data_IF_380563077277
#
_entry.id   IF_380563077277
#
_cell.length_a   1.000
_cell.length_b   1.000
_cell.length_c   1.000
_cell.angle_alpha   90.00
_cell.angle_beta   90.00
_cell.angle_gamma   90.00
#
_symmetry.space_group_name_H-M   'P 1'
#
loop_
_entity.id
_entity.type
_entity.pdbx_description
1 polymer ?
#
# COMPACT_ATOMS: atom_id res chain seq x y z
N UNK A 1 38.25 3.30 -3.60
CA UNK A 1 37.44 2.72 -4.28
C UNK A 1 35.84 3.67 -3.82
N UNK A 2 35.09 4.33 -4.46
CA UNK A 2 33.85 5.11 -3.58
C UNK A 2 32.47 3.76 -4.02
N UNK A 3 32.60 2.97 -3.21
CA UNK A 3 31.21 2.26 -2.92
C UNK A 3 30.38 2.75 -2.89
N UNK A 4 29.43 3.45 -4.14
CA UNK A 4 28.37 3.96 -4.76
C UNK A 4 27.27 3.45 -3.77
N UNK A 5 26.84 3.79 -2.82
CA UNK A 5 25.75 3.34 -2.21
C UNK A 5 24.17 3.11 -3.11
N UNK A 6 23.59 2.21 -3.88
CA UNK A 6 22.55 1.97 -4.49
C UNK A 6 21.49 2.20 -3.67
N UNK A 7 20.28 3.08 -4.57
CA UNK A 7 19.39 3.60 -3.36
C UNK A 7 18.49 2.46 -3.27
N UNK A 8 18.16 2.18 -1.97
CA UNK A 8 17.71 1.43 -1.44
C UNK A 8 16.09 1.83 -1.41
N UNK A 9 15.81 1.71 -2.56
CA UNK A 9 14.45 2.15 -2.89
C UNK A 9 13.77 0.38 -2.88
N UNK A 10 12.71 0.87 -1.72
CA UNK A 10 11.97 -0.20 -1.33
C UNK A 10 10.55 -0.47 -2.88
N UNK A 11 11.31 -1.30 -3.47
CA UNK A 11 10.07 -1.94 -4.06
C UNK A 11 8.88 -2.14 -3.89
N UNK A 12 7.85 -1.70 -4.22
CA UNK A 12 6.12 -1.54 -3.56
C UNK A 12 5.64 -1.73 -5.07
N UNK A 13 4.86 -2.90 -5.22
CA UNK A 13 4.30 -3.05 -6.22
C UNK A 13 2.38 -2.44 -5.76
N UNK A 14 2.19 -1.03 -6.18
CA UNK A 14 1.09 -0.83 -5.57
C UNK A 14 -0.30 -0.78 -6.19
N UNK A 15 -1.31 -1.87 -5.96
CA UNK A 15 -2.57 -1.75 -6.87
C UNK A 15 -2.72 -0.07 -7.14
N UNK A 16 -3.98 -0.32 -8.28
CA UNK A 16 -4.30 1.05 -8.73
C UNK A 16 -5.87 0.50 -8.92
N UNK A 17 -6.74 1.72 -9.14
CA UNK A 17 -8.12 1.14 -9.15
C UNK A 17 -8.23 1.09 -10.82
N UNK A 18 -9.24 0.29 -10.64
CA UNK A 18 -9.83 -0.17 -12.58
C UNK A 18 -9.62 0.98 -13.45
N UNK A 19 -10.44 1.90 -12.77
CA UNK A 19 -10.77 3.63 -13.41
C UNK A 19 -9.31 4.10 -14.21
N UNK A 20 -8.18 3.70 -13.29
CA UNK A 20 -6.91 4.34 -13.48
C UNK A 20 -6.47 3.42 -14.44
N UNK A 21 -6.41 2.17 -14.41
CA UNK A 21 -5.89 1.06 -15.22
C UNK A 21 -6.38 1.13 -16.71
N UNK A 22 -7.53 1.26 -16.50
CA UNK A 22 -8.69 1.58 -18.04
C UNK A 22 -7.96 3.14 -18.79
N UNK A 23 -7.81 4.25 -17.94
CA UNK A 23 -7.58 5.13 -18.57
C UNK A 23 -6.37 5.30 -18.93
N UNK A 24 -4.73 4.45 -18.22
CA UNK A 24 -4.08 4.71 -19.18
C UNK A 24 -4.01 3.71 -20.08
N UNK A 25 -4.30 2.25 -19.82
CA UNK A 25 -4.79 1.58 -21.21
C UNK A 25 -4.95 2.33 -22.28
N UNK A 26 -6.00 2.97 -21.89
CA UNK A 26 -6.77 3.88 -23.24
C UNK A 26 -6.19 5.22 -23.73
N UNK A 27 -5.41 5.47 -22.87
CA UNK A 27 -4.53 6.53 -23.37
C UNK A 27 -2.87 6.02 -24.36
N UNK A 28 -2.39 5.13 -23.79
CA UNK A 28 -0.99 4.68 -24.12
C UNK A 28 -0.85 2.77 -24.87
N UNK A 29 -2.07 2.11 -24.66
CA UNK A 29 -2.18 1.21 -25.75
C UNK A 29 -2.04 1.42 -27.20
N UNK A 30 -0.84 0.86 -27.67
CA UNK A 30 -0.61 0.80 -29.31
C UNK A 30 -1.21 -0.35 -29.54
N UNK A 31 -1.92 -0.84 -30.38
CA UNK A 31 -2.16 -1.96 -30.95
C UNK A 31 -3.39 -1.76 -32.24
N UNK A 32 -3.57 -2.67 -33.05
CA UNK A 32 -3.55 -2.74 -34.28
C UNK A 32 -5.69 -2.73 -33.94
N UNK A 33 -5.78 -3.41 -33.21
CA UNK A 33 -7.15 -4.03 -32.72
C UNK A 33 -7.78 -3.02 -32.61
N UNK A 34 -9.59 -2.80 -32.86
CA UNK A 34 -10.32 -1.73 -32.69
C UNK A 34 -10.92 -2.06 -31.03
N UNK A 35 -9.74 -1.09 -30.25
CA UNK A 35 -10.58 -1.17 -28.51
C UNK A 35 -11.21 0.05 -28.50
N UNK A 36 -13.00 -1.12 -27.90
CA UNK A 36 -14.05 -0.37 -27.89
C UNK A 36 -14.30 0.35 -26.75
N UNK A 37 -15.65 1.34 -26.98
CA UNK A 37 -15.33 1.89 -25.34
C UNK A 37 -14.77 3.04 -24.73
N UNK A 38 -13.84 3.40 -25.45
CA UNK A 38 -12.32 3.94 -24.54
C UNK A 38 -13.33 5.27 -23.98
N UNK A 39 -12.43 5.67 -23.39
CA UNK A 39 -13.21 6.68 -21.81
C UNK A 39 -14.68 7.12 -22.09
N UNK A 40 -15.18 5.57 -22.03
CA UNK A 40 -16.46 5.44 -21.39
C UNK A 40 -16.76 4.96 -20.08
N UNK A 41 -16.24 5.68 -19.65
CA UNK A 41 -16.61 5.06 -17.82
C UNK A 41 -16.87 6.36 -17.19
N UNK A 42 -17.92 6.35 -16.11
CA UNK A 42 -18.16 7.62 -14.91
C UNK A 42 -18.07 7.08 -13.41
N UNK A 43 -17.59 7.77 -12.79
CA UNK A 43 -17.32 7.71 -11.44
C UNK A 43 -18.40 8.47 -10.59
N UNK A 44 -18.41 7.90 -10.00
CA UNK A 44 -19.95 7.88 -8.70
C UNK A 44 -19.23 7.76 -7.26
N UNK A 45 -19.29 8.69 -6.50
CA UNK A 45 -19.23 9.03 -5.12
C UNK A 45 -20.51 9.81 -4.57
N UNK A 46 -20.64 9.68 -2.85
CA UNK A 46 -21.51 10.41 -2.45
C UNK A 46 -21.80 11.52 -2.77
N UNK A 47 -20.77 12.06 -3.59
CA UNK A 47 -20.87 14.14 -3.22
C UNK A 47 -20.61 13.95 -4.89
N UNK A 48 -21.40 13.27 -5.69
CA UNK A 48 -21.02 13.53 -6.77
C UNK A 48 -22.59 14.03 -7.17
N UNK A 49 -22.59 15.59 -7.96
CA UNK A 49 -23.80 15.74 -8.96
C UNK A 49 -24.07 15.38 -10.21
N UNK A 50 -24.74 14.61 -10.30
CA UNK A 50 -25.81 13.87 -11.39
C UNK A 50 -26.15 14.85 -12.58
N UNK A 51 -26.37 15.99 -12.50
CA UNK A 51 -26.36 16.76 -13.86
C UNK A 51 -25.40 16.81 -14.32
N UNK A 52 -24.16 17.57 -13.80
CA UNK A 52 -22.67 17.39 -13.67
C UNK A 52 -22.46 16.55 -14.71
N UNK A 53 -22.76 15.12 -13.71
CA UNK A 53 -22.23 13.72 -14.24
C UNK A 53 -22.60 13.28 -15.90
N UNK A 54 -23.31 13.97 -15.85
CA UNK A 54 -24.71 13.68 -17.73
C UNK A 54 -24.75 14.39 -18.65
N UNK A 55 -23.87 16.14 -17.90
CA UNK A 55 -23.28 16.90 -19.01
C UNK A 55 -21.89 16.41 -19.49
N UNK A 56 -21.04 15.98 -18.49
CA UNK A 56 -19.69 15.49 -18.85
C UNK A 56 -19.66 13.42 -19.33
N UNK A 57 -20.72 13.15 -19.46
CA UNK A 57 -20.94 11.53 -19.95
C UNK A 57 -22.30 11.43 -20.66
N UNK A 58 -22.69 12.35 -21.68
CA UNK A 58 -23.99 12.31 -22.45
C UNK A 58 -24.02 10.68 -22.77
N UNK A 59 -23.63 10.58 -23.29
CA UNK A 59 -23.90 8.64 -22.87
C UNK A 59 -24.44 7.62 -22.10
N UNK A 60 -24.03 8.25 -21.28
CA UNK A 60 -25.30 7.22 -19.98
C UNK A 60 -26.68 7.43 -19.93
N UNK A 61 -27.04 8.56 -20.67
CA UNK A 61 -29.13 8.37 -21.46
C UNK A 61 -28.96 7.57 -22.33
N UNK A 62 -27.91 7.15 -23.65
CA UNK A 62 -27.95 6.65 -24.97
C UNK A 62 -28.21 4.76 -25.10
N UNK A 63 -27.59 3.98 -23.86
CA UNK A 63 -27.50 2.88 -23.94
C UNK A 63 -27.27 2.41 -22.59
N UNK A 64 -27.67 1.06 -22.48
CA UNK A 64 -27.86 0.03 -21.17
C UNK A 64 -26.57 0.13 -20.33
N UNK A 65 -26.21 -0.05 -18.98
CA UNK A 65 -25.62 0.15 -18.42
C UNK A 65 -25.20 -1.30 -17.82
N UNK A 66 -23.29 -0.74 -17.02
CA UNK A 66 -23.16 -1.27 -16.04
C UNK A 66 -22.78 -0.74 -14.74
N UNK A 67 -22.61 -0.97 -13.53
CA UNK A 67 -22.74 -0.59 -12.00
C UNK A 67 -21.92 -1.24 -11.06
N UNK A 68 -20.54 -0.97 -11.16
CA UNK A 68 -19.65 -1.73 -9.72
C UNK A 68 -18.81 -0.70 -8.75
N UNK A 69 -19.01 -1.05 -7.77
CA UNK A 69 -17.60 -0.42 -6.68
C UNK A 69 -15.88 -0.65 -7.05
N UNK A 70 -15.21 0.33 -7.24
CA UNK A 70 -13.84 0.65 -7.48
C UNK A 70 -13.11 0.74 -6.75
N UNK A 71 -12.87 -0.61 -5.70
CA UNK A 71 -11.98 -0.11 -4.25
C UNK A 71 -11.49 -1.47 -3.98
N UNK A 72 -10.87 -1.47 -5.11
CA UNK A 72 -10.14 -3.30 -5.24
C UNK A 72 -10.77 -4.12 -4.41
N UNK A 73 -11.54 -4.37 -4.79
CA UNK A 73 -12.49 -5.80 -4.28
C UNK A 73 -12.56 -6.54 -5.81
N UNK A 74 -12.07 -7.74 -5.33
CA UNK A 74 -12.41 -9.05 -6.56
C UNK A 74 -13.49 -9.79 -6.05
N UNK A 75 -13.65 -10.18 -7.41
CA UNK A 75 -15.06 -11.34 -7.40
C UNK A 75 -16.47 -10.49 -7.14
N UNK A 76 -16.20 -9.60 -7.96
CA UNK A 76 -17.44 -8.23 -7.35
C UNK A 76 -18.73 -9.17 -7.64
N UNK A 77 -18.81 -9.70 -9.11
CA UNK A 77 -19.68 -10.57 -9.40
C UNK A 77 -20.50 -11.48 -8.98
N UNK A 78 -19.48 -12.07 -8.01
CA UNK A 78 -20.08 -13.31 -7.10
C UNK A 78 -20.88 -12.55 -5.64
N UNK A 79 -20.24 -11.78 -5.68
CA UNK A 79 -20.86 -10.98 -4.00
C UNK A 79 -21.93 -10.10 -4.43
N UNK A 80 -22.63 -10.00 -5.39
CA UNK A 80 -23.79 -9.48 -5.95
C UNK A 80 -23.44 -8.12 -5.68
N UNK A 81 -22.53 -7.39 -5.81
CA UNK A 81 -22.13 -6.04 -5.96
C UNK A 81 -21.64 -5.28 -7.67
N UNK A 82 -22.36 -6.17 -8.59
CA UNK A 82 -22.89 -5.70 -9.93
C UNK A 82 -24.02 -5.64 -10.49
N UNK A 83 -24.32 -4.51 -11.05
CA UNK A 83 -25.72 -4.21 -11.40
C UNK A 83 -25.49 -4.29 -12.78
N UNK A 84 -26.11 -5.05 -14.02
CA UNK A 84 -25.82 -5.29 -15.33
C UNK A 84 -27.12 -5.28 -15.79
N UNK A 85 -26.90 -4.30 -17.16
CA UNK A 85 -27.97 -4.02 -18.03
C UNK A 85 -28.82 -3.35 -17.55
N UNK A 86 -28.91 -1.69 -17.04
CA UNK A 86 -29.54 -1.02 -16.11
C UNK A 86 -29.66 -0.03 -17.14
N UNK A 87 -30.55 0.41 -17.00
CA UNK A 87 -31.29 2.16 -17.33
C UNK A 87 -30.33 3.24 -16.24
N UNK A 88 -29.94 4.61 -17.08
CA UNK A 88 -29.49 5.37 -15.58
C UNK A 88 -30.31 5.20 -14.11
N UNK A 89 -31.45 5.43 -14.55
CA UNK A 89 -32.54 5.63 -13.38
C UNK A 89 -32.27 4.05 -12.69
N UNK A 90 -32.34 3.09 -13.36
CA UNK A 90 -31.70 1.75 -12.96
C UNK A 90 -30.85 1.53 -12.23
N UNK A 91 -29.94 2.52 -12.63
CA UNK A 91 -27.97 2.50 -11.77
C UNK A 91 -28.65 3.67 -10.63
N UNK A 92 -29.26 4.41 -10.33
CA UNK A 92 -29.42 5.26 -9.38
C UNK A 92 -30.30 4.73 -8.08
N UNK A 93 -31.37 4.23 -9.05
CA UNK A 93 -32.13 3.36 -8.02
C UNK A 93 -31.28 2.11 -6.99
N UNK A 94 -29.80 1.27 -7.81
CA UNK A 94 -29.63 -0.24 -7.44
C UNK A 94 -28.60 0.69 -6.37
N UNK A 95 -27.88 2.24 -7.01
CA UNK A 95 -26.80 2.87 -5.98
C UNK A 95 -27.52 3.36 -4.45
N UNK A 96 -28.53 3.57 -4.68
CA UNK A 96 -29.29 4.22 -3.47
C UNK A 96 -29.09 3.79 -2.14
N UNK A 97 -29.14 2.32 -2.02
CA UNK A 97 -29.06 1.61 -0.72
C UNK A 97 -27.55 0.40 -0.09
N UNK A 98 -26.49 1.17 -1.70
CA UNK A 98 -25.11 0.64 -1.67
C UNK A 98 -24.19 2.08 -1.43
N UNK A 99 -24.37 3.15 -1.73
CA UNK A 99 -23.70 4.18 -1.61
C UNK A 99 -23.33 4.99 -0.46
N UNK A 100 -22.42 5.35 0.17
CA UNK A 100 -22.35 6.00 1.30
C UNK A 100 -22.99 6.13 2.61
N UNK A 101 -22.09 6.16 3.60
CA UNK A 101 -22.27 6.06 4.80
C UNK A 101 -23.61 6.07 5.93
N UNK A 102 -24.25 7.25 5.07
CA UNK A 102 -25.60 7.92 6.34
C UNK A 102 -26.62 7.04 5.75
N UNK A 103 -26.74 6.00 4.92
CA UNK A 103 -28.02 5.10 4.58
C UNK A 103 -27.40 3.27 4.87
N UNK A 104 -26.20 2.99 4.91
CA UNK A 104 -26.02 1.85 3.74
C UNK A 104 -25.06 1.48 5.53
N UNK A 105 -25.12 0.10 5.47
CA UNK A 105 -24.38 -0.62 6.57
C UNK A 105 -23.15 -1.54 5.63
N UNK A 106 -22.03 -1.22 6.65
CA UNK A 106 -21.02 -1.70 6.21
C UNK A 106 -20.57 -2.82 5.09
N UNK A 107 -19.87 -2.94 4.21
CA UNK A 107 -20.14 -4.16 3.26
C UNK A 107 -19.11 -4.90 4.01
N UNK A 108 -18.99 -6.30 4.11
CA UNK A 108 -17.91 -7.09 3.94
C UNK A 108 -17.83 -8.17 3.11
N UNK A 109 -16.64 -8.18 2.75
CA UNK A 109 -15.39 -9.01 2.02
C UNK A 109 -14.43 -9.75 2.49
N UNK A 110 -14.44 -10.89 2.58
CA UNK A 110 -13.88 -11.71 3.69
C UNK A 110 -13.64 -11.24 4.99
N UNK A 111 -12.58 -10.87 5.59
CA UNK A 111 -12.26 -10.77 6.65
C UNK A 111 -12.58 -9.18 6.81
N UNK A 112 -12.28 -8.33 5.74
CA UNK A 112 -12.56 -6.50 5.87
C UNK A 112 -13.71 -6.52 5.72
N UNK A 113 -14.09 -5.10 6.58
CA UNK A 113 -15.12 -4.56 6.23
C UNK A 113 -15.00 -3.05 6.16
N UNK A 114 -15.88 -2.67 5.20
CA UNK A 114 -16.07 -0.54 5.00
C UNK A 114 -16.77 -0.53 4.02
N UNK A 115 -16.93 0.65 3.89
CA UNK A 115 -18.06 1.66 2.81
C UNK A 115 -17.57 1.48 1.48
N UNK A 116 -18.86 1.33 0.89
CA UNK A 116 -18.81 1.48 -0.70
C UNK A 116 -18.88 2.90 -0.89
N UNK A 117 -17.80 3.48 -1.56
CA UNK A 117 -18.30 4.83 -1.09
C UNK A 117 -17.22 5.72 -3.10
N UNK A 118 -17.16 4.41 -4.10
CA UNK A 118 -16.17 4.92 -4.96
C UNK A 118 -16.91 3.74 -6.53
N UNK A 119 -17.37 4.21 -7.03
CA UNK A 119 -18.52 3.08 -7.95
C UNK A 119 -17.71 3.57 -9.34
N UNK A 120 -17.98 2.80 -10.50
CA UNK A 120 -17.61 2.73 -11.73
C UNK A 120 -18.56 2.40 -12.90
N UNK A 121 -19.18 3.66 -13.53
CA UNK A 121 -20.52 3.11 -14.71
C UNK A 121 -19.68 2.65 -15.71
N UNK A 122 -19.83 2.26 -16.52
CA UNK A 122 -19.63 1.73 -18.13
C UNK A 122 -20.78 1.12 -18.89
N UNK A 123 -20.87 1.48 -20.26
CA UNK A 123 -21.62 0.80 -20.84
C UNK A 123 -21.69 -0.72 -20.55
N UNK A 124 -23.02 -1.47 -21.16
CA UNK A 124 -23.21 -2.70 -21.04
C UNK A 124 -23.00 -3.22 -22.67
N UNK A 125 -22.07 -4.03 -22.67
CA UNK A 125 -21.59 -5.04 -24.06
C UNK A 125 -22.74 -6.31 -24.17
N UNK A 126 -23.55 -6.68 -24.51
CA UNK A 126 -24.57 -7.33 -25.30
C UNK A 126 -23.19 -8.41 -25.85
N UNK A 127 -22.92 -9.42 -25.10
CA UNK A 127 -21.69 -10.31 -25.84
C UNK A 127 -22.58 -12.19 -25.38
N UNK A 128 -22.14 -12.69 -25.56
CA UNK A 128 -22.24 -14.41 -25.44
C UNK A 128 -20.62 -14.95 -24.23
N UNK A 129 -20.62 -16.16 -23.88
CA UNK A 129 -19.81 -16.81 -22.97
C UNK A 129 -18.95 -17.16 -24.16
N UNK A 130 -18.75 -17.14 -25.04
CA UNK A 130 -17.85 -17.13 -26.07
C UNK A 130 -16.84 -16.77 -26.81
N UNK A 131 -17.56 -15.44 -26.32
CA UNK A 131 -16.54 -13.80 -26.59
C UNK A 131 -16.15 -13.28 -25.37
N UNK A 132 -16.09 -14.10 -24.23
CA UNK A 132 -15.51 -14.24 -22.90
C UNK A 132 -13.80 -14.49 -23.05
N UNK A 133 -12.84 -13.93 -22.75
CA UNK A 133 -11.44 -14.60 -22.98
C UNK A 133 -10.92 -13.89 -21.40
N UNK A 134 -10.15 -14.46 -20.91
CA UNK A 134 -8.61 -14.28 -20.33
C UNK A 134 -7.37 -13.72 -20.56
N UNK A 135 -6.91 -12.61 -19.73
CA UNK A 135 -5.71 -12.37 -20.22
C UNK A 135 -4.89 -12.16 -18.56
N UNK A 136 -3.77 -12.41 -18.33
CA UNK A 136 -3.36 -11.91 -17.44
C UNK A 136 -1.55 -11.68 -17.74
N UNK A 137 -0.48 -11.03 -17.27
CA UNK A 137 0.66 -10.27 -17.41
C UNK A 137 1.49 -10.33 -16.38
N UNK A 138 1.73 -11.14 -15.29
CA UNK A 138 2.50 -10.38 -14.14
C UNK A 138 4.06 -11.12 -14.06
N UNK A 139 5.12 -10.19 -12.86
CA UNK A 139 6.73 -10.32 -12.79
C UNK A 139 6.62 -11.46 -12.02
N UNK A 140 7.43 -11.96 -12.54
CA UNK A 140 8.63 -12.77 -11.49
C UNK A 140 9.83 -12.67 -12.08
N UNK A 141 10.86 -12.87 -10.97
CA UNK A 141 12.47 -13.19 -11.05
C UNK A 141 13.01 -13.05 -12.53
N UNK A 142 12.85 -13.86 -13.31
CA UNK A 142 13.01 -14.70 -14.74
C UNK A 142 13.01 -13.74 -15.81
N UNK A 143 11.60 -12.98 -15.70
CA UNK A 143 10.47 -12.19 -16.73
C UNK A 143 9.60 -12.32 -16.32
N UNK A 144 8.69 -12.10 -17.26
CA UNK A 144 7.03 -11.64 -17.34
C UNK A 144 6.38 -12.87 -17.60
N UNK A 145 5.24 -13.21 -17.01
CA UNK A 145 4.23 -14.70 -17.73
C UNK A 145 3.46 -14.14 -18.20
N UNK A 146 3.54 -13.94 -18.89
CA UNK A 146 1.59 -13.97 -19.87
C UNK A 146 0.82 -14.94 -19.94
N UNK A 147 -0.47 -14.87 -19.22
CA UNK A 147 -1.28 -16.13 -19.66
C UNK A 147 -2.48 -15.37 -20.27
N UNK A 148 -3.31 -16.86 -21.04
CA UNK A 148 -4.54 -16.42 -21.48
C UNK A 148 -5.34 -17.87 -21.32
N UNK A 149 -6.79 -17.63 -21.34
CA UNK A 149 -7.48 -18.67 -21.28
C UNK A 149 -9.05 -18.14 -22.37
N UNK A 150 -9.35 -19.04 -22.70
CA UNK A 150 -10.35 -19.11 -24.32
C UNK A 150 -11.83 -19.03 -23.35
N UNK A 151 -11.95 -19.47 -22.04
CA UNK A 151 -13.02 -19.27 -21.51
C UNK A 151 -12.86 -18.63 -19.99
N UNK A 152 -13.09 -16.72 -20.47
CA UNK A 152 -12.99 -16.05 -19.39
C UNK A 152 -14.14 -16.04 -18.22
N UNK A 153 -14.31 -15.12 -17.97
CA UNK A 153 -15.71 -14.65 -16.91
C UNK A 153 -15.51 -15.27 -15.42
N UNK A 154 -16.89 -15.05 -14.71
CA UNK A 154 -16.73 -15.17 -13.75
C UNK A 154 -16.35 -16.67 -12.89
N UNK A 155 -16.55 -17.49 -13.68
CA UNK A 155 -16.81 -19.11 -13.70
C UNK A 155 -15.44 -19.80 -14.46
N UNK A 156 -14.39 -18.58 -14.50
CA UNK A 156 -12.71 -19.23 -15.24
C UNK A 156 -12.35 -20.40 -14.00
N UNK A 157 -12.34 -20.13 -12.55
CA UNK A 157 -12.34 -21.16 -11.65
C UNK A 157 -11.07 -20.90 -11.47
N UNK A 158 -10.06 -21.89 -11.85
CA UNK A 158 -8.35 -21.91 -10.75
C UNK A 158 -7.66 -21.71 -12.19
N UNK A 159 -7.69 -20.35 -12.65
CA UNK A 159 -7.00 -19.95 -13.99
C UNK A 159 -5.32 -20.30 -14.06
N UNK A 160 -4.91 -20.39 -12.58
CA UNK A 160 -3.22 -20.75 -12.75
C UNK A 160 -3.19 -22.17 -13.50
N UNK A 161 -3.97 -22.63 -13.34
CA UNK A 161 -3.84 -24.06 -13.72
C UNK A 161 -4.53 -24.53 -15.14
N UNK A 162 -5.00 -23.64 -15.96
CA UNK A 162 -5.90 -23.93 -16.90
C UNK A 162 -5.17 -23.11 -18.17
N UNK A 163 -4.75 -21.69 -18.09
CA UNK A 163 -4.33 -21.08 -18.91
C UNK A 163 -2.97 -21.53 -19.55
N UNK A 164 -2.97 -20.74 -20.84
CA UNK A 164 -2.10 -20.78 -21.46
C UNK A 164 -0.72 -19.97 -20.86
N UNK A 165 0.10 -20.37 -20.97
CA UNK A 165 1.29 -19.87 -20.15
C UNK A 165 2.76 -19.59 -20.70
N UNK A 166 3.34 -18.16 -21.09
CA UNK A 166 4.48 -18.28 -21.34
C UNK A 166 4.86 -17.29 -20.95
N UNK A 167 6.54 -17.46 -21.15
CA UNK A 167 7.74 -16.67 -20.31
C UNK A 167 8.27 -15.86 -21.34
N UNK A 168 7.98 -14.37 -21.24
CA UNK A 168 8.92 -13.32 -21.45
C UNK A 168 10.21 -13.65 -20.74
N UNK A 169 11.24 -13.87 -21.09
CA UNK A 169 12.19 -13.78 -20.53
C UNK A 169 13.27 -12.07 -20.35
N UNK A 170 13.57 -11.89 -18.84
CA UNK A 170 14.54 -10.73 -18.75
C UNK A 170 14.96 -10.13 -20.19
N UNK A 171 14.94 -8.41 -20.46
CA UNK A 171 15.46 -8.21 -21.77
C UNK A 171 14.92 -8.96 -23.61
N UNK A 172 13.97 -9.66 -23.38
CA UNK A 172 13.19 -10.24 -24.14
C UNK A 172 12.15 -9.95 -24.91
N UNK A 173 11.61 -9.57 -25.95
CA UNK A 173 10.44 -9.20 -26.59
C UNK A 173 9.39 -10.14 -26.87
N UNK A 174 8.57 -10.43 -26.63
CA UNK A 174 6.78 -11.02 -26.69
C UNK A 174 6.74 -10.79 -28.42
N UNK A 175 7.34 -12.04 -29.07
CA UNK A 175 7.20 -12.52 -30.53
C UNK A 175 4.89 -12.62 -31.05
N UNK A 176 4.50 -11.60 -31.25
CA UNK A 176 3.41 -12.26 -32.09
C UNK A 176 3.03 -13.39 -32.24
N UNK A 177 4.16 -14.11 -32.98
CA UNK A 177 3.87 -15.74 -33.73
C UNK A 177 3.62 -16.62 -32.63
N UNK A 178 4.31 -16.31 -31.31
CA UNK A 178 4.20 -17.18 -30.24
C UNK A 178 3.19 -16.90 -29.42
N UNK A 179 2.48 -15.65 -29.62
CA UNK A 179 1.46 -15.53 -29.10
C UNK A 179 0.34 -16.55 -29.67
N UNK A 180 0.29 -16.92 -30.65
CA UNK A 180 -0.59 -17.46 -31.80
C UNK A 180 -0.54 -18.98 -31.65
N UNK A 181 0.96 -19.01 -31.39
CA UNK A 181 1.34 -21.09 -31.85
C UNK A 181 1.26 -21.10 -29.62
N UNK A 182 1.77 -20.64 -28.84
CA UNK A 182 1.47 -21.14 -27.77
C UNK A 182 0.26 -20.40 -27.24
N UNK A 183 -0.09 -19.61 -26.63
CA UNK A 183 -1.30 -19.06 -25.79
C UNK A 183 -2.31 -19.28 -26.63
N UNK A 184 -2.67 -18.90 -27.82
CA UNK A 184 -3.80 -19.10 -28.78
C UNK A 184 -4.57 -20.40 -29.28
N UNK A 185 -4.06 -21.69 -29.14
CA UNK A 185 -4.40 -23.01 -28.98
C UNK A 185 -5.42 -23.27 -29.17
N UNK A 186 -6.11 -23.00 -28.32
CA UNK A 186 -7.80 -23.37 -27.92
C UNK A 186 -8.47 -21.59 -28.23
N UNK A 187 -8.06 -20.89 -28.63
CA UNK A 187 -8.43 -19.62 -29.59
C UNK A 187 -9.49 -19.91 -30.35
N UNK A 188 -10.80 -19.23 -30.65
CA UNK A 188 -11.49 -19.41 -32.36
C UNK A 188 -10.52 -18.69 -33.23
N UNK A 189 -10.67 -19.57 -34.20
CA UNK A 189 -9.75 -19.33 -35.18
C UNK A 189 -9.72 -18.08 -36.21
N UNK A 190 -11.32 -17.26 -36.33
CA UNK A 190 -11.41 -15.92 -36.47
C UNK A 190 -11.36 -14.88 -35.46
N UNK A 191 -10.65 -15.14 -34.27
CA UNK A 191 -10.58 -14.27 -33.21
C UNK A 191 -8.86 -14.40 -33.10
N UNK A 192 -8.13 -15.06 -33.47
CA UNK A 192 -6.54 -15.26 -33.19
C UNK A 192 -5.75 -13.94 -33.31
N UNK A 193 -6.17 -13.60 -34.77
CA UNK A 193 -5.43 -12.26 -35.09
C UNK A 193 -5.42 -10.81 -34.18
N UNK A 194 -6.65 -10.64 -34.13
CA UNK A 194 -7.43 -9.62 -33.02
C UNK A 194 -7.14 -10.02 -31.74
N UNK A 195 -6.75 -11.21 -31.33
CA UNK A 195 -6.26 -11.32 -29.73
C UNK A 195 -4.75 -11.45 -29.65
N UNK A 196 -4.08 -11.66 -30.69
CA UNK A 196 -2.42 -11.64 -30.92
C UNK A 196 -2.15 -10.01 -30.94
N UNK A 197 -2.71 -9.63 -31.73
CA UNK A 197 -2.20 -7.93 -31.93
C UNK A 197 -2.66 -7.16 -30.14
N UNK A 198 -3.83 -7.96 -29.91
CA UNK A 198 -4.11 -6.71 -28.51
C UNK A 198 -3.02 -7.34 -27.69
N UNK A 199 -2.86 -8.84 -27.62
CA UNK A 199 -1.58 -9.24 -26.15
C UNK A 199 -0.34 -8.62 -26.29
N UNK A 200 0.09 -8.69 -27.77
CA UNK A 200 1.18 -8.01 -28.05
C UNK A 200 1.30 -6.16 -27.52
N UNK A 201 0.18 -5.90 -28.00
CA UNK A 201 0.39 -3.98 -27.69
C UNK A 201 -0.10 -3.77 -25.91
N UNK A 202 -0.75 -5.19 -25.13
CA UNK A 202 -0.81 -4.89 -23.82
C UNK A 202 0.39 -5.55 -23.28
N UNK A 203 1.38 -6.55 -23.62
CA UNK A 203 2.37 -6.53 -23.04
C UNK A 203 3.80 -5.23 -23.36
N UNK A 204 3.50 -4.60 -24.12
CA UNK A 204 4.47 -3.58 -24.63
C UNK A 204 3.81 -2.40 -23.73
N UNK A 205 2.61 -1.88 -23.72
CA UNK A 205 2.18 -1.82 -23.05
C UNK A 205 2.17 -1.27 -20.45
N UNK A 206 2.23 -3.15 -20.63
CA UNK A 206 2.57 -3.46 -19.32
C UNK A 206 4.42 -2.86 -18.95
N UNK A 207 5.20 -3.69 -19.99
CA UNK A 207 6.59 -3.15 -19.74
C UNK A 207 6.72 -1.09 -19.56
N UNK A 208 6.03 -0.72 -20.69
CA UNK A 208 6.20 0.50 -21.14
C UNK A 208 5.79 1.58 -20.02
N UNK A 209 5.31 1.04 -19.05
CA UNK A 209 4.43 1.70 -18.06
C UNK A 209 4.84 1.35 -16.59
N UNK A 210 5.72 0.28 -16.88
CA UNK A 210 6.00 -0.36 -15.46
C UNK A 210 5.24 -1.05 -14.50
N UNK A 211 3.95 -2.12 -14.94
CA UNK A 211 3.21 -2.78 -14.16
C UNK A 211 4.08 -3.63 -14.02
N UNK A 212 3.30 -4.22 -12.80
CA UNK A 212 4.02 -5.49 -12.22
C UNK A 212 2.86 -7.09 -11.40
N UNK A 213 1.88 -6.52 -12.35
CA UNK A 213 0.97 -7.22 -12.26
C UNK A 213 -0.46 -6.61 -13.22
N UNK A 214 -1.09 -7.06 -13.95
CA UNK A 214 -1.82 -6.76 -15.69
C UNK A 214 -3.06 -8.40 -15.81
N UNK A 215 -4.32 -7.86 -15.18
CA UNK A 215 -5.29 -8.76 -15.33
C UNK A 215 -6.15 -7.77 -15.56
N UNK A 216 -7.29 -8.61 -17.02
CA UNK A 216 -8.31 -8.30 -17.76
C UNK A 216 -9.35 -9.76 -17.85
N UNK A 217 -10.28 -9.24 -16.97
CA UNK A 217 -11.16 -10.73 -16.95
C UNK A 217 -12.62 -10.10 -16.17
N UNK A 218 -13.80 -10.41 -17.33
CA UNK A 218 -13.52 -10.74 -19.06
C UNK A 218 -12.81 -9.88 -19.70
N UNK A 219 -12.06 -10.23 -20.78
CA UNK A 219 -11.59 -9.11 -22.48
C UNK A 219 -12.94 -9.54 -22.84
N UNK A 220 -12.99 -9.21 -23.52
CA UNK A 220 -14.40 -9.21 -24.22
C UNK A 220 -13.91 -9.11 -25.96
N UNK A 221 -14.32 -9.80 -27.09
CA UNK A 221 -14.16 -9.82 -28.27
C UNK A 221 -15.37 -10.05 -28.76
N UNK A 222 -15.80 -9.21 -29.82
CA UNK A 222 -16.72 -9.11 -30.32
C UNK A 222 -16.43 -9.12 -31.85
N UNK A 223 -18.13 -8.91 -32.67
CA UNK A 223 -17.33 -8.49 -34.21
C UNK A 223 -16.94 -7.45 -34.23
N UNK A 224 -17.19 -6.72 -33.54
CA UNK A 224 -16.96 -4.74 -33.39
C UNK A 224 -15.75 -4.37 -33.00
N UNK A 225 -14.85 -5.52 -32.39
CA UNK A 225 -13.78 -5.34 -31.59
C UNK A 225 -13.93 -5.63 -30.35
N UNK A 226 -12.53 -5.38 -29.37
CA UNK A 226 -12.13 -5.46 -28.19
C UNK A 226 -12.39 -4.62 -27.09
N UNK A 227 -13.39 -5.19 -26.24
CA UNK A 227 -13.74 -4.37 -24.69
C UNK A 227 -13.30 -5.04 -23.45
N UNK A 228 -12.53 -4.27 -22.94
CA UNK A 228 -11.73 -4.25 -21.45
C UNK A 228 -12.93 -4.69 -19.99
N UNK A 229 -13.72 -5.47 -19.75
CA UNK A 229 -14.92 -5.14 -19.26
C UNK A 229 -14.64 -4.90 -17.86
N UNK A 230 -13.17 -6.06 -17.37
CA UNK A 230 -12.99 -6.02 -15.89
C UNK A 230 -10.87 -5.48 -16.02
N UNK A 231 -10.51 -4.35 -15.27
CA UNK A 231 -9.04 -4.95 -15.20
C UNK A 231 -8.62 -4.58 -13.29
N UNK A 232 -7.78 -5.22 -13.51
CA UNK A 232 -7.19 -5.52 -12.29
C UNK A 232 -5.30 -5.02 -12.21
N UNK A 233 -5.01 -4.44 -11.68
CA UNK A 233 -3.89 -4.25 -11.84
C UNK A 233 -2.77 -3.31 -10.89
N UNK A 234 -1.12 -3.78 -10.67
CA UNK A 234 -0.24 -3.16 -9.85
C UNK A 234 0.99 -2.36 -10.77
N UNK A 235 1.18 -1.72 -10.32
CA UNK A 235 2.36 -0.81 -10.62
C UNK A 235 3.53 -0.69 -10.00
N UNK A 236 4.98 -0.99 -10.31
CA UNK A 236 6.09 -1.05 -9.73
C UNK A 236 6.14 0.92 -9.17
N UNK A 237 5.84 1.24 -7.26
CA UNK A 237 5.46 2.63 -8.08
C UNK A 237 7.51 3.62 -7.65
N UNK A 238 8.29 2.98 -7.62
CA UNK A 238 9.25 3.38 -7.41
C UNK A 238 9.58 3.37 -8.68
N UNK A 239 9.14 3.29 -9.89
CA UNK A 239 9.39 3.65 -11.60
C UNK A 239 8.57 5.10 -11.30
N UNK A 240 8.20 6.00 -10.88
CA UNK A 240 7.71 7.36 -10.80
C UNK A 240 7.98 8.06 -11.31
N UNK A 241 9.46 8.44 -11.04
CA UNK A 241 10.66 9.17 -12.00
C UNK A 241 10.94 9.09 -13.28
N UNK A 242 10.49 7.87 -13.76
CA UNK A 242 10.63 7.38 -15.13
C UNK A 242 9.39 7.76 -15.75
N UNK A 243 8.19 7.61 -15.52
CA UNK A 243 7.07 7.25 -15.89
C UNK A 243 5.86 8.29 -15.27
N UNK A 244 6.49 9.48 -14.62
CA UNK A 244 5.90 10.90 -14.70
C UNK A 244 4.74 11.29 -15.38
N UNK A 245 5.58 11.33 -16.68
CA UNK A 245 5.12 11.98 -17.57
C UNK A 245 4.05 11.69 -17.93
N UNK A 246 3.74 10.13 -18.28
CA UNK A 246 2.78 9.03 -18.54
C UNK A 246 1.59 8.76 -17.43
N UNK A 247 1.95 8.88 -16.13
CA UNK A 247 1.44 8.39 -15.00
C UNK A 247 0.65 9.82 -14.49
N UNK A 248 1.03 10.53 -14.91
CA UNK A 248 0.79 12.28 -13.89
C UNK A 248 0.56 11.69 -12.85
N UNK A 249 -0.40 12.40 -12.23
CA UNK A 249 -0.83 12.23 -9.92
C UNK A 249 -1.33 11.24 -9.84
N UNK A 250 -0.95 9.73 -9.93
CA UNK A 250 -1.46 8.58 -9.75
C UNK A 250 -1.77 8.55 -8.56
N UNK A 251 -3.12 8.34 -8.11
CA UNK A 251 -3.88 7.60 -6.45
C UNK A 251 -3.40 6.08 -6.63
N UNK A 252 -2.77 6.14 -5.43
CA UNK A 252 -2.97 4.62 -4.84
C UNK A 252 -4.00 3.90 -3.84
N UNK A 253 -4.97 3.51 -4.59
CA UNK A 253 -6.00 2.90 -3.64
C UNK A 253 -6.09 2.55 -2.46
N UNK A 254 -6.30 2.45 -0.53
CA UNK A 254 -5.73 1.45 -0.08
C UNK A 254 -6.58 0.27 0.08
N UNK A 255 -6.31 -0.73 0.51
CA UNK A 255 -6.86 -1.83 0.42
C UNK A 255 -8.55 -1.70 0.96
N UNK A 256 -9.68 -2.43 0.54
CA UNK A 256 -10.70 -2.69 0.95
C UNK A 256 -10.93 -2.83 2.55
N UNK A 257 -11.69 -2.25 3.15
CA UNK A 257 -11.74 -2.06 4.63
C UNK A 257 -10.74 -0.88 5.58
N UNK A 258 -9.88 -0.61 4.48
CA UNK A 258 -9.01 0.58 5.49
C UNK A 258 -9.49 2.26 4.62
N UNK A 259 -9.49 3.43 5.17
CA UNK A 259 -9.38 3.95 4.99
C UNK A 259 -8.47 5.07 4.51
N UNK A 260 -7.72 6.05 3.40
CA UNK A 260 -6.92 7.07 2.88
C UNK A 260 -7.41 7.86 4.13
N UNK A 261 -6.36 8.32 5.09
CA UNK A 261 -5.79 9.20 5.93
C UNK A 261 -4.81 10.32 5.33
N UNK A 262 -4.84 11.90 5.76
CA UNK A 262 -4.45 12.73 4.81
C UNK A 262 -3.31 13.12 5.77
N UNK A 263 -2.78 12.51 6.82
CA UNK A 263 -1.73 11.91 7.34
C UNK A 263 -0.75 10.99 6.65
N UNK A 264 -1.14 9.81 6.16
CA UNK A 264 -0.28 9.06 5.44
C UNK A 264 0.13 9.70 4.38
N UNK A 265 -0.94 10.60 3.33
CA UNK A 265 -0.36 11.09 2.21
C UNK A 265 0.85 11.95 2.54
N UNK A 266 0.78 12.66 3.80
CA UNK A 266 1.54 13.42 4.33
C UNK A 266 2.59 12.72 4.26
N UNK A 267 2.77 11.79 5.39
CA UNK A 267 4.38 11.10 5.23
C UNK A 267 4.73 10.34 3.71
N UNK A 268 3.78 10.19 3.02
CA UNK A 268 4.24 9.64 1.61
C UNK A 268 5.18 10.79 0.94
N UNK A 269 4.67 12.15 0.69
CA UNK A 269 4.79 12.94 0.30
C UNK A 269 6.44 13.71 0.74
N UNK A 270 6.73 13.27 2.29
CA UNK A 270 7.97 13.73 3.11
C UNK A 270 9.22 12.59 2.31
N UNK A 271 8.39 11.13 2.07
CA UNK A 271 9.07 9.95 1.69
C UNK A 271 9.82 10.23 0.76
N UNK A 272 9.06 10.70 -0.22
CA UNK A 272 8.75 10.89 -2.24
C UNK A 272 10.22 12.35 -2.36
N UNK A 273 10.55 12.98 -1.10
CA UNK A 273 11.38 13.70 -1.03
C UNK A 273 12.43 13.81 -0.56
N UNK A 274 12.74 12.41 0.03
CA UNK A 274 13.98 11.74 0.75
C UNK A 274 14.63 10.71 0.25
N UNK A 275 15.85 10.65 0.55
CA UNK A 275 17.02 9.63 0.48
C UNK A 275 16.37 8.69 1.72
N UNK A 276 15.74 9.40 2.77
CA UNK A 276 15.44 8.40 3.66
C UNK A 276 14.34 7.80 3.43
N UNK A 277 14.19 6.42 4.27
CA UNK A 277 12.73 5.91 4.16
C UNK A 277 11.46 6.13 5.37
N UNK A 278 10.47 6.83 5.08
CA UNK A 278 9.78 7.24 5.91
C UNK A 278 7.52 7.09 5.95
N UNK A 279 7.85 5.25 5.82
CA UNK A 279 5.88 4.88 5.97
C UNK A 279 5.54 5.03 7.28
N UNK A 280 4.21 5.53 6.84
CA UNK A 280 3.00 5.23 7.84
C UNK A 280 1.75 4.67 7.41
N UNK A 281 0.92 3.80 8.19
CA UNK A 281 0.12 3.28 7.79
C UNK A 281 -0.97 2.70 9.05
N UNK A 282 -1.91 3.77 9.27
CA UNK A 282 -2.69 3.76 10.56
C UNK A 282 -3.91 2.40 10.41
N UNK A 283 -3.80 1.76 11.18
CA UNK A 283 -4.78 0.33 11.38
C UNK A 283 -5.83 0.26 11.95
N UNK A 284 -5.90 0.82 13.16
CA UNK A 284 -6.75 1.21 14.45
C UNK A 284 -6.77 2.65 14.77
N UNK A 285 -6.80 3.62 14.25
CA UNK A 285 -6.86 4.97 14.77
C UNK A 285 -7.25 5.23 15.91
N UNK A 286 -7.76 4.74 16.65
CA UNK A 286 -8.41 4.68 18.13
C UNK A 286 -7.69 3.30 19.09
N UNK A 287 -6.55 2.76 18.69
CA UNK A 287 -6.02 2.22 18.76
C UNK A 287 -4.94 2.92 20.30
N UNK A 288 -5.04 2.34 21.31
CA UNK A 288 -3.58 2.60 22.34
C UNK A 288 -2.62 2.38 21.96
N UNK A 289 -2.02 1.26 21.53
CA UNK A 289 -0.68 1.24 21.14
C UNK A 289 0.07 1.77 19.68
N UNK A 290 0.45 2.74 19.92
CA UNK A 290 1.52 3.37 18.80
C UNK A 290 2.72 3.05 18.26
N UNK A 291 3.38 3.28 17.61
CA UNK A 291 4.88 2.38 17.33
C UNK A 291 5.26 3.82 16.25
N UNK A 292 6.69 4.19 16.62
CA UNK A 292 7.72 5.29 15.95
C UNK A 292 8.46 4.53 15.78
N UNK A 293 8.73 3.35 14.73
CA UNK A 293 10.14 2.31 14.76
C UNK A 293 11.03 2.51 13.83
N UNK A 294 12.57 2.62 14.24
CA UNK A 294 13.35 2.78 13.37
C UNK A 294 14.00 1.53 12.77
N UNK A 295 13.68 1.51 10.90
CA UNK A 295 14.16 0.41 10.39
C UNK A 295 12.54 -0.31 10.22
N UNK A 296 12.98 -1.10 8.87
CA UNK A 296 11.70 -2.15 8.17
C UNK A 296 11.48 -3.49 9.09
N UNK A 297 12.90 -3.77 9.42
CA UNK A 297 12.76 -5.19 9.30
C UNK A 297 13.01 -5.15 11.17
N UNK A 298 13.24 -3.95 11.97
CA UNK A 298 12.83 -3.77 13.14
C UNK A 298 11.39 -3.38 13.19
N UNK A 299 10.26 -2.42 12.57
CA UNK A 299 9.07 -2.01 12.92
C UNK A 299 7.99 -3.57 13.04
N UNK A 300 8.76 -4.56 11.88
CA UNK A 300 7.82 -5.79 11.72
C UNK A 300 8.22 -6.56 13.16
N UNK A 301 9.29 -6.55 13.29
CA UNK A 301 9.41 -8.07 14.50
C UNK A 301 8.82 -6.96 16.01
N UNK A 302 8.71 -5.65 15.93
CA UNK A 302 7.86 -4.89 17.04
C UNK A 302 6.95 -5.11 16.78
N UNK A 303 6.09 -5.24 15.93
CA UNK A 303 4.53 -5.49 15.48
C UNK A 303 4.42 -6.96 15.88
N UNK A 304 5.14 -7.94 15.47
CA UNK A 304 4.87 -9.32 15.55
C UNK A 304 5.02 -9.33 17.47
N UNK A 305 5.86 -8.97 18.15
CA UNK A 305 5.75 -8.67 19.05
C UNK A 305 4.70 -8.79 20.31
N UNK A 306 3.90 -7.27 19.20
CA UNK A 306 3.10 -6.61 19.69
C UNK A 306 1.98 -7.27 19.85
N UNK A 307 1.40 -7.86 18.41
CA UNK A 307 0.88 -9.10 18.36
C UNK A 307 0.49 -10.75 19.21
N UNK A 308 1.61 -11.33 18.73
CA UNK A 308 1.71 -12.03 20.12
C UNK A 308 1.89 -12.19 21.39
N UNK A 309 1.73 -11.05 21.80
CA UNK A 309 1.05 -10.11 23.62
C UNK A 309 -0.39 -9.77 23.43
N UNK A 310 -0.75 -10.13 22.74
CA UNK A 310 -2.19 -10.08 22.27
C UNK A 310 -2.77 -8.37 21.90
N UNK A 311 -2.05 -7.72 21.45
CA UNK A 311 -2.00 -6.43 21.31
C UNK A 311 -2.96 -5.72 19.88
N UNK A 312 -2.96 -6.61 19.23
CA UNK A 312 -3.03 -6.63 17.84
C UNK A 312 -4.24 -5.77 17.72
N UNK A 313 -5.59 -5.82 18.00
CA UNK A 313 -6.73 -4.44 18.06
C UNK A 313 -6.55 -3.52 18.97
N UNK A 314 -5.31 -3.25 19.66
CA UNK A 314 -4.64 -1.89 19.90
C UNK A 314 -3.68 -0.96 19.41
N UNK A 315 -3.10 -1.84 18.23
CA UNK A 315 -2.15 -1.41 17.49
C UNK A 315 -2.97 -0.71 16.54
N UNK A 316 -2.46 1.19 16.68
CA UNK A 316 -2.51 1.69 15.82
C UNK A 316 -2.37 1.66 14.59
N UNK A 317 -1.14 1.47 14.41
CA UNK A 317 -0.27 2.01 13.25
C UNK A 317 1.29 1.10 12.90
N UNK A 318 1.16 1.02 11.73
CA UNK A 318 2.50 0.46 11.30
C UNK A 318 2.58 1.34 10.59
N UNK A 319 4.42 1.27 10.74
CA UNK A 319 5.11 2.46 10.38
C UNK A 319 7.04 2.04 10.38
N UNK A 320 7.77 2.90 9.80
CA UNK A 320 8.92 3.13 9.90
C UNK A 320 9.57 4.05 9.65
N UNK A 321 10.68 4.70 10.07
CA UNK A 321 12.01 5.71 9.81
C UNK A 321 13.34 4.59 9.26
N UNK A 322 14.11 5.06 8.33
CA UNK A 322 15.37 4.52 8.37
C UNK A 322 15.79 5.14 6.98
N UNK A 323 17.12 5.17 6.64
CA UNK A 323 17.66 5.67 5.48
C UNK A 323 18.17 6.61 5.98
N UNK A 324 18.75 7.46 7.57
CA UNK A 324 19.45 7.66 7.85
C UNK A 324 18.33 8.95 7.47
N UNK A 325 17.17 9.45 8.29
CA UNK A 325 16.33 10.90 7.97
C UNK A 325 17.17 11.72 8.72
N UNK A 326 16.89 13.08 8.04
CA UNK A 326 17.69 14.16 8.81
C UNK A 326 16.82 14.78 10.37
N UNK A 327 17.15 15.46 10.84
CA UNK A 327 16.54 16.34 12.31
C UNK A 327 15.31 16.71 12.15
N UNK A 328 15.00 17.23 10.81
CA UNK A 328 13.77 17.76 10.51
C UNK A 328 12.38 16.70 10.01
N UNK A 329 13.27 16.07 9.29
CA UNK A 329 12.13 14.81 8.87
C UNK A 329 11.81 13.74 9.67
N UNK A 330 12.31 13.35 10.71
CA UNK A 330 12.04 13.27 11.90
C UNK A 330 11.20 13.63 12.85
N UNK A 331 11.36 14.96 13.13
CA UNK A 331 10.65 15.76 13.60
C UNK A 331 9.03 15.85 12.78
N UNK A 332 9.10 15.82 11.89
CA UNK A 332 8.03 15.84 10.86
C UNK A 332 6.62 14.54 10.56
N UNK A 333 7.54 13.39 10.76
CA UNK A 333 7.24 12.23 11.10
C UNK A 333 6.45 12.06 12.71
N UNK A 334 7.61 12.51 13.21
CA UNK A 334 7.11 12.43 15.18
C UNK A 334 5.39 13.49 15.70
N UNK A 335 5.82 14.17 14.92
CA UNK A 335 4.17 15.63 15.09
C UNK A 335 3.07 15.01 14.91
N UNK A 336 3.45 14.39 13.47
CA UNK A 336 2.06 13.42 12.67
C UNK A 336 1.31 12.77 13.22
N UNK A 337 2.51 11.66 13.85
CA UNK A 337 2.18 10.08 14.82
C UNK A 337 1.56 10.64 16.26
N UNK A 338 2.20 11.61 17.12
CA UNK A 338 2.13 12.36 18.09
C UNK A 338 0.38 13.06 18.04
N UNK A 339 0.14 13.81 16.86
CA UNK A 339 -1.11 14.60 16.42
C UNK A 339 -2.13 13.20 16.33
N UNK A 340 -2.10 12.53 15.38
CA UNK A 340 -2.85 10.96 15.62
C UNK A 340 -3.12 10.63 16.93
N UNK A 341 -2.17 9.98 17.74
CA UNK A 341 -2.50 9.34 18.67
C UNK A 341 -3.42 10.53 19.91
N UNK A 342 -3.46 11.60 19.97
CA UNK A 342 -3.99 12.69 20.72
C UNK A 342 -5.51 13.59 20.14
N UNK A 343 -6.03 12.45 18.69
CA UNK A 343 -7.44 12.66 18.94
C UNK A 343 -8.62 12.74 19.62
N UNK A 344 -8.23 11.30 20.52
CA UNK A 344 -9.65 11.62 21.26
C UNK A 344 -8.73 10.60 22.66
N UNK A 345 -9.25 10.70 23.78
CA UNK A 345 -8.56 9.36 25.08
C UNK A 345 -9.13 7.97 25.05
N UNK A 346 -8.09 7.49 25.31
CA UNK A 346 -8.45 5.94 25.63
C UNK A 346 -8.66 5.38 27.17
N UNK A 347 -9.12 4.95 27.79
CA UNK A 347 -9.16 4.95 29.58
C UNK A 347 -8.36 4.11 29.95
N UNK A 348 -8.03 3.45 29.62
CA UNK A 348 -6.31 2.77 30.49
C UNK A 348 -5.04 4.01 29.80
N UNK A 349 -5.17 5.22 29.15
CA UNK A 349 -4.08 6.03 28.54
C UNK A 349 -3.71 5.65 27.18
N UNK A 350 -2.27 5.73 26.87
CA UNK A 350 -2.16 5.22 25.41
C UNK A 350 -0.41 5.29 25.96
N UNK A 351 0.50 4.30 24.83
CA UNK A 351 1.87 3.84 24.67
C UNK A 351 2.05 4.31 23.36
N UNK A 352 3.44 4.69 23.61
CA UNK A 352 4.04 4.85 22.19
C UNK A 352 5.34 4.38 22.50
N UNK A 353 5.45 3.57 21.45
CA UNK A 353 6.99 2.88 21.49
C UNK A 353 8.01 3.17 20.37
N UNK A 354 8.77 3.82 20.60
CA UNK A 354 9.85 4.55 19.62
C UNK A 354 11.66 3.51 19.79
N UNK A 355 11.17 2.39 19.38
CA UNK A 355 12.12 1.46 19.04
C UNK A 355 12.56 1.03 18.12
N UNK A 356 13.73 0.90 17.82
CA UNK A 356 14.58 -0.11 17.01
C UNK A 356 15.51 -0.94 16.99
N UNK A 357 16.39 -1.58 15.63
CA UNK A 357 17.92 -2.08 16.24
C UNK A 357 19.08 -1.15 16.52
N UNK A 358 20.06 -1.93 16.62
CA UNK A 358 21.06 -0.98 16.44
C UNK A 358 21.68 -0.32 15.12
N UNK A 359 21.65 0.96 14.88
CA UNK A 359 22.19 1.71 13.53
C UNK A 359 22.69 1.67 12.91
N UNK A 360 23.31 1.33 11.65
CA UNK A 360 24.92 0.86 10.98
C UNK A 360 25.08 2.73 10.71
N UNK A 361 24.14 3.23 10.51
CA UNK A 361 24.78 4.73 10.05
C UNK A 361 23.96 6.00 10.60
N UNK A 362 22.69 5.72 10.51
CA UNK A 362 21.54 6.97 10.95
C UNK A 362 21.81 7.34 12.14
N UNK A 363 22.61 8.80 12.59
CA UNK A 363 22.39 9.60 13.43
C UNK A 363 21.21 9.59 14.85
N UNK A 364 21.58 8.56 15.81
CA UNK A 364 20.87 8.82 16.76
C UNK A 364 20.24 9.92 17.45
N UNK A 365 21.27 10.96 17.60
CA UNK A 365 21.41 11.83 18.21
C UNK A 365 20.31 12.99 17.42
N UNK A 366 20.62 13.24 15.94
CA UNK A 366 20.16 13.66 15.08
C UNK A 366 18.52 13.34 15.25
N UNK A 367 18.35 12.09 15.24
CA UNK A 367 16.98 11.52 15.01
C UNK A 367 15.96 12.02 16.15
N UNK A 368 17.04 11.80 17.16
CA UNK A 368 15.88 11.67 18.57
C UNK A 368 15.97 13.23 18.77
N UNK A 369 17.17 13.95 18.90
CA UNK A 369 16.63 15.76 18.26
C UNK A 369 15.42 16.44 18.12
N UNK A 370 14.84 15.48 16.86
CA UNK A 370 13.67 15.80 16.12
C UNK A 370 12.52 15.68 16.86
N UNK A 371 12.32 13.91 17.23
CA UNK A 371 11.51 13.28 18.26
C UNK A 371 10.71 14.63 19.45
N UNK A 372 12.42 15.19 20.08
CA UNK A 372 12.71 15.81 21.17
C UNK A 372 11.73 16.97 21.06
N UNK A 373 11.71 17.29 20.22
CA UNK A 373 10.99 18.70 19.68
C UNK A 373 9.42 18.38 19.45
N UNK A 374 8.99 17.20 18.41
CA UNK A 374 7.91 16.95 18.54
C UNK A 374 7.27 16.92 19.90
N UNK A 375 8.06 16.10 20.74
CA UNK A 375 6.78 15.64 22.16
C UNK A 375 7.25 16.99 23.04
N UNK A 376 8.16 18.11 23.03
CA UNK A 376 7.84 19.36 23.64
C UNK A 376 6.84 20.28 22.89
N UNK A 377 6.24 20.10 21.42
CA UNK A 377 5.55 20.88 21.00
C UNK A 377 4.14 20.31 21.44
N UNK A 378 3.85 18.77 21.51
CA UNK A 378 2.78 18.47 21.79
C UNK A 378 2.35 17.99 23.19
N UNK A 379 3.63 18.54 24.26
CA UNK A 379 3.84 17.59 25.66
C UNK A 379 2.57 18.00 26.25
N UNK A 380 1.30 18.82 26.05
CA UNK A 380 0.19 19.29 26.57
C UNK A 380 -0.73 18.21 26.16
N UNK A 381 -1.00 18.22 24.80
CA UNK A 381 -1.97 16.54 24.14
C UNK A 381 -1.24 15.29 25.18
N UNK A 382 -0.61 15.21 25.09
CA UNK A 382 0.31 14.23 25.42
C UNK A 382 -0.18 13.62 26.80
N UNK A 383 0.23 15.07 27.53
CA UNK A 383 -0.44 14.47 29.56
C UNK A 383 -1.82 14.62 29.56
N UNK A 384 -2.94 14.74 28.62
CA UNK A 384 -3.99 14.79 28.63
C UNK A 384 -5.00 13.76 28.37
N UNK A 385 -3.75 13.28 27.22
CA UNK A 385 -4.05 11.71 26.83
C UNK A 385 -3.44 10.59 28.03
N UNK A 386 -2.87 11.04 28.62
CA UNK A 386 -2.29 9.81 29.62
C UNK A 386 -0.86 8.96 28.84
N UNK A 387 0.00 9.65 27.96
CA UNK A 387 0.72 9.04 27.11
C UNK A 387 1.86 8.44 27.35
N UNK A 388 2.14 7.42 27.93
CA UNK A 388 3.78 6.61 28.30
C UNK A 388 4.35 6.52 27.13
N UNK A 389 5.86 6.81 27.43
CA UNK A 389 6.55 6.18 25.95
C UNK A 389 7.32 5.18 26.71
N UNK A 390 8.09 4.46 26.09
CA UNK A 390 8.74 3.59 26.04
C UNK A 390 10.00 3.84 24.90
N UNK A 391 11.44 3.53 24.94
CA UNK A 391 12.44 4.38 24.38
C UNK A 391 13.54 3.31 24.61
N UNK A 392 13.96 2.45 23.20
CA UNK A 392 14.96 1.30 23.24
C UNK A 392 15.61 1.69 21.56
N UNK A 393 16.88 1.74 21.64
CA UNK A 393 17.84 2.42 20.40
C UNK A 393 19.06 2.11 20.60
N UNK A 394 20.11 1.80 19.80
CA UNK A 394 21.35 1.83 19.61
C UNK A 394 21.85 2.00 17.81
N UNK A 395 23.22 2.43 17.89
CA UNK A 395 24.05 3.36 16.77
C UNK A 395 24.47 4.06 17.07
N UNK A 396 24.86 5.08 15.77
CA UNK A 396 26.20 6.03 15.78
C UNK A 396 25.23 7.53 16.95
N UNK A 397 26.30 7.71 18.19
CA UNK A 397 25.56 8.91 18.71
C UNK A 397 24.53 8.29 19.84
N UNK A 398 23.73 7.48 19.84
CA UNK A 398 23.00 6.73 21.02
C UNK A 398 22.84 7.18 22.05
N UNK A 399 23.99 7.23 22.51
CA UNK A 399 23.90 7.69 23.79
C UNK A 399 23.23 9.15 24.24
N UNK A 400 23.61 9.63 23.51
CA UNK A 400 23.37 11.49 23.25
C UNK A 400 21.56 11.69 23.18
N UNK A 401 21.37 10.51 22.51
CA UNK A 401 20.24 10.14 22.21
C UNK A 401 19.07 10.26 23.19
N UNK A 402 19.37 9.42 23.66
CA UNK A 402 18.70 8.60 24.72
C UNK A 402 18.92 9.03 25.95
N UNK A 403 19.70 10.33 26.42
CA UNK A 403 20.09 11.49 26.98
C UNK A 403 18.95 12.10 26.84
N UNK A 404 19.23 12.78 25.93
CA UNK A 404 18.03 14.09 25.61
C UNK A 404 16.36 13.43 25.71
N UNK A 405 16.38 11.86 25.11
CA UNK A 405 14.99 11.81 25.46
C UNK A 405 14.38 11.79 27.11
N UNK A 406 15.67 11.29 27.90
CA UNK A 406 15.19 11.13 29.38
C UNK A 406 15.19 12.40 29.62
N UNK A 407 15.99 13.45 29.15
CA UNK A 407 15.99 15.00 29.97
C UNK A 407 14.45 15.46 29.39
N UNK A 408 13.99 15.15 28.34
CA UNK A 408 12.63 16.11 27.76
C UNK A 408 11.20 14.93 28.52
N UNK A 409 11.24 13.81 29.07
CA UNK A 409 10.44 13.18 30.51
C UNK A 409 10.41 13.37 31.50
N UNK A 410 11.72 14.15 32.50
CA UNK A 410 11.57 15.10 33.33
C UNK A 410 11.36 15.96 33.49
N UNK A 411 11.63 17.16 32.06
CA UNK A 411 11.32 18.53 31.92
C UNK A 411 9.75 18.38 32.02
N UNK A 412 9.22 17.84 31.10
CA UNK A 412 7.53 17.82 30.58
C UNK A 412 6.59 17.48 31.59
N UNK A 413 7.40 16.18 32.39
CA UNK A 413 6.42 15.34 33.32
C UNK A 413 5.76 14.09 32.39
N UNK A 414 6.23 13.99 31.68
CA UNK A 414 5.63 12.66 30.58
C UNK A 414 6.60 11.74 30.97
N UNK A 415 5.92 10.34 31.24
CA UNK A 415 6.71 9.43 31.49
C UNK A 415 7.32 8.97 30.23
N UNK A 416 8.82 8.55 30.40
CA UNK A 416 9.18 8.13 29.48
C UNK A 416 10.31 6.86 29.89
N UNK A 417 10.56 5.84 29.43
CA UNK A 417 11.17 5.01 30.23
C UNK A 417 12.32 4.62 28.84
N UNK A 418 13.92 4.99 29.39
CA UNK A 418 14.86 4.64 28.41
C UNK A 418 15.96 3.82 28.49
N UNK A 419 16.36 2.91 27.46
CA UNK A 419 16.49 1.95 27.54
C UNK A 419 17.99 2.07 26.55
N UNK A 420 18.94 1.47 26.91
CA UNK A 420 20.10 1.41 25.42
C UNK A 420 20.13 -0.12 24.76
N UNK A 421 21.66 -0.57 24.42
CA UNK A 421 21.61 -1.67 23.69
C UNK A 421 21.78 -3.14 24.48
N UNK A 422 21.89 -2.75 26.11
CA UNK A 422 21.98 -3.75 26.54
C UNK A 422 20.69 -4.38 27.19
N UNK A 423 20.01 -3.72 26.54
CA UNK A 423 18.09 -4.03 26.45
C UNK A 423 18.12 -4.50 25.59
N UNK A 424 17.05 -6.03 25.48
CA UNK A 424 16.40 -6.69 24.56
C UNK A 424 15.77 -6.11 23.38
N UNK A 425 15.97 -6.10 22.66
CA UNK A 425 15.14 -5.28 21.44
C UNK A 425 13.66 -4.79 21.69
N UNK A 426 13.08 -5.94 22.01
CA UNK A 426 11.59 -6.02 22.05
C UNK A 426 10.86 -5.99 23.18
N UNK A 427 11.67 -5.91 24.27
CA UNK A 427 11.23 -6.29 26.04
C UNK A 427 10.83 -5.20 26.25
N UNK A 428 11.00 -3.90 25.42
CA UNK A 428 10.02 -2.51 26.05
C UNK A 428 8.39 -3.06 25.85
N UNK A 429 8.12 -3.60 24.64
CA UNK A 429 6.69 -4.38 24.43
C UNK A 429 6.12 -4.76 25.39
N UNK A 430 6.77 -5.52 25.87
CA UNK A 430 6.22 -6.54 27.19
C UNK A 430 6.35 -5.73 28.54
N UNK A 431 7.43 -4.77 28.71
CA UNK A 431 7.72 -3.57 29.89
C UNK A 431 5.96 -2.99 30.00
N UNK A 432 5.85 -2.64 28.29
CA UNK A 432 4.47 -1.42 28.01
C UNK A 432 3.56 -1.86 28.52
N UNK A 433 3.08 -3.60 27.73
CA UNK A 433 1.90 -4.01 27.86
C UNK A 433 1.52 -4.84 29.23
N UNK A 434 2.68 -4.85 30.06
CA UNK A 434 2.52 -5.38 31.54
C UNK A 434 2.73 -6.07 31.99
N UNK A 435 3.46 -7.19 30.99
CA UNK A 435 3.77 -8.81 30.83
C UNK A 435 5.59 -8.95 31.57
N UNK A 436 5.93 -7.97 32.03
CA UNK A 436 7.11 -7.94 32.96
C UNK A 436 7.10 -6.36 33.10
N UNK A 437 7.89 -6.55 34.50
CA UNK A 437 7.98 -4.93 35.20
C UNK A 437 9.09 -4.00 34.40
N UNK A 438 9.13 -2.84 34.63
CA UNK A 438 10.05 -1.99 34.09
C UNK A 438 11.34 -1.93 35.22
N UNK A 439 12.46 -2.68 35.15
CA UNK A 439 13.90 -2.52 35.49
C UNK A 439 14.29 -0.91 35.99
N UNK A 440 13.96 -0.91 37.19
CA UNK A 440 14.30 0.02 38.08
C UNK A 440 16.02 0.94 37.95
N UNK A 441 17.11 0.11 37.67
CA UNK A 441 18.04 0.44 36.74
C UNK A 441 18.50 -0.59 35.05
N UNK A 442 19.33 0.34 34.24
CA UNK A 442 19.65 -0.77 33.17
C UNK A 442 20.41 -1.81 34.25
N UNK A 443 20.17 -2.90 33.09
CA UNK A 443 21.67 -3.78 33.50
C UNK A 443 23.23 -3.05 33.25
N UNK A 444 23.55 -3.11 33.98
CA UNK A 444 25.17 -2.27 33.79
C UNK A 444 25.50 -3.08 32.33
N UNK A 445 25.94 -1.82 31.60
CA UNK A 445 26.70 -2.42 30.21
C UNK A 445 28.24 -2.67 30.10
N UNK A 446 27.92 -4.03 30.44
CA UNK A 446 29.36 -4.86 29.96
C UNK A 446 30.50 -4.42 29.23
N UNK A 447 30.97 -2.67 29.70
CA UNK A 447 32.14 -2.53 28.70
C UNK A 447 33.16 -3.03 28.78
N UNK A 448 33.49 -3.34 27.54
CA UNK A 448 34.87 -3.99 26.56
C UNK A 448 35.42 -2.95 26.97
N UNK A 449 35.96 -2.74 28.03
CA UNK A 449 37.23 -1.67 28.21
C UNK A 449 37.90 -2.79 29.94
N UNK A 450 37.50 -4.13 29.69
CA UNK A 450 38.56 -5.16 30.17
C UNK A 450 39.37 -5.75 28.79
N UNK A 451 40.09 -5.59 28.06
CA UNK A 451 40.73 -6.13 26.99
C UNK A 451 42.30 -5.08 26.78
N UNK A 452 41.98 -4.12 27.68
CA UNK A 452 43.33 -2.70 27.44
C UNK A 452 44.14 -3.04 28.78
N UNK A 453 43.69 -3.34 29.79
CA UNK A 453 43.73 -3.37 31.60
C UNK A 453 45.49 -4.44 32.08
N UNK A 454 44.99 -5.33 30.95
CA UNK A 454 45.63 -6.54 32.00
C UNK A 454 46.83 -6.91 31.07
N UNK A 455 47.64 -6.24 30.34
CA UNK A 455 48.99 -6.18 29.43
C UNK A 455 50.17 -5.37 30.20
N UNK A 456 50.91 -5.16 31.37
CA UNK A 456 51.99 -5.45 31.84
C UNK A 456 51.78 -5.09 33.37
N UNK A 457 52.00 -6.21 34.29
CA UNK A 457 52.23 -6.40 35.37
C UNK A 457 52.84 -7.34 35.60
N UNK A 458 54.01 -7.71 36.08
CA UNK A 458 54.83 -8.56 36.73
C UNK A 458 55.27 -9.64 35.72
N UNK A 459 56.38 -10.67 35.30
CA UNK A 459 57.39 -10.89 36.08
C UNK A 459 58.94 -10.73 34.93
N UNK A 460 60.01 -9.86 36.32
CA UNK A 460 61.48 -10.70 36.13
C UNK A 460 62.43 -9.18 37.29
#
# INVERSE_FOLDING_TARGET
QRGRAGPSAAMSAKAISEQTGKELLYKYICTTSAIQNRFKYARVTPDTDWARLLQDHPWLLSQSLVVKPDQLIKRRGKLGLVGVNLTLEGIKSWLKPRLGPRLVQETTVGKARGFLKNFLIEPFVPHSQAEEFYVCIYATREGDYVLFHHEGGVDVGDVDAKAQKMLVGVDKKLNPEDVKKHLLVHAPGDKKEILASFISGLFNFYEDLYFTYLEINPLVVTKDGVYVLDLAAKIDATADYICKVKWGDLEFPPPFGREAYPEEAYIADLDAKSGASLKLTLLNPKGRIWTMVAGGGASVVYSDTICDLGGVNELANYGEYSGAPSEQQTYDYAKTILSLMTREKHPDGKILIIGGSIANFTNVAATFKGIVRAIRDYQVPLKEHEVTIFVRRGGPNYQEGLRVMGEVGKTTGIPIHVFGTETHMTAIVGMALGHRPIPNQPPTAAHTANFLLNASGSTS
#
